data_IF_176273840884
#
_entry.id   IF_176273840884
#
_cell.length_a   1.000
_cell.length_b   1.000
_cell.length_c   1.000
_cell.angle_alpha   90.00
_cell.angle_beta   90.00
_cell.angle_gamma   90.00
#
_symmetry.space_group_name_H-M   'P 1'
#
loop_
_entity.id
_entity.type
_entity.pdbx_description
1 polymer ?
#
# COMPACT_ATOMS: atom_id res chain seq x y z
N UNK A 1 58.89 31.00 12.08
CA UNK A 1 57.72 31.93 12.10
C UNK A 1 56.35 31.26 11.96
N UNK A 2 55.56 30.84 12.83
CA UNK A 2 54.51 30.28 13.03
C UNK A 2 53.34 30.97 13.71
N UNK A 3 52.51 31.57 12.58
CA UNK A 3 51.50 32.20 13.44
C UNK A 3 49.97 31.15 13.36
N UNK A 4 50.09 30.97 15.16
CA UNK A 4 48.43 30.05 15.06
C UNK A 4 47.33 30.64 14.48
N UNK A 5 46.67 30.19 14.05
CA UNK A 5 45.40 30.54 13.21
C UNK A 5 44.26 30.48 14.49
N UNK A 6 43.72 31.51 15.22
CA UNK A 6 43.03 30.78 16.16
C UNK A 6 41.24 30.72 15.16
N UNK A 7 40.27 30.15 15.94
CA UNK A 7 39.09 29.91 15.47
C UNK A 7 38.08 31.45 15.66
N UNK A 8 38.81 32.61 16.45
CA UNK A 8 37.49 33.33 16.22
C UNK A 8 37.43 34.53 15.24
N UNK A 9 38.13 33.92 13.93
CA UNK A 9 38.53 35.37 12.99
C UNK A 9 37.00 34.68 11.58
N UNK A 10 36.51 33.90 11.72
CA UNK A 10 35.28 33.53 10.63
C UNK A 10 34.16 34.30 11.01
N UNK A 11 33.58 35.13 12.14
CA UNK A 11 32.55 35.73 12.00
C UNK A 11 32.29 37.29 11.62
N UNK A 12 33.10 37.93 11.18
CA UNK A 12 33.31 39.32 10.20
C UNK A 12 33.02 38.96 8.78
N UNK A 13 32.03 40.03 8.28
CA UNK A 13 31.50 40.20 7.21
C UNK A 13 30.95 38.85 6.22
N UNK A 14 29.80 39.06 6.17
CA UNK A 14 29.10 38.97 5.03
C UNK A 14 27.81 39.49 5.68
N UNK A 15 27.30 40.67 5.19
CA UNK A 15 26.16 41.32 4.24
C UNK A 15 25.03 40.67 4.86
N UNK A 16 23.84 41.13 5.30
CA UNK A 16 22.30 40.86 5.01
C UNK A 16 22.10 39.82 3.55
N UNK A 17 22.34 39.07 3.56
CA UNK A 17 21.31 38.36 2.59
C UNK A 17 19.83 37.59 3.35
N UNK A 18 18.94 38.79 2.00
CA UNK A 18 17.56 37.96 2.88
C UNK A 18 17.50 36.79 2.21
N UNK A 19 17.11 36.19 3.65
CA UNK A 19 16.64 34.88 3.73
C UNK A 19 15.23 34.69 3.12
N UNK A 20 15.63 34.69 1.59
CA UNK A 20 14.00 33.70 0.88
C UNK A 20 13.90 32.40 1.30
N UNK A 21 12.92 31.85 2.39
CA UNK A 21 12.83 30.51 2.14
C UNK A 21 13.18 29.78 1.36
N UNK A 22 13.79 28.55 1.22
CA UNK A 22 14.12 27.87 0.01
C UNK A 22 12.25 27.10 -0.21
N UNK A 23 12.01 27.72 -1.85
CA UNK A 23 11.28 27.15 -2.16
C UNK A 23 11.58 25.36 -2.56
N UNK A 24 10.95 24.44 -1.33
CA UNK A 24 10.91 23.38 -1.29
C UNK A 24 9.99 23.10 -2.55
N UNK A 25 10.20 22.94 -3.20
CA UNK A 25 8.95 22.06 -4.14
C UNK A 25 9.31 20.56 -3.58
N UNK A 26 8.51 20.37 -2.88
CA UNK A 26 8.37 19.09 -2.17
C UNK A 26 7.64 18.73 -3.02
N UNK A 27 8.31 17.09 -3.70
CA UNK A 27 7.27 16.83 -4.65
C UNK A 27 6.02 16.28 -3.89
N UNK A 28 5.02 16.51 -4.69
CA UNK A 28 3.76 15.92 -3.88
C UNK A 28 3.50 14.42 -4.50
N UNK A 29 3.89 13.65 -3.50
CA UNK A 29 4.24 12.24 -3.77
C UNK A 29 2.65 11.31 -3.21
N UNK A 30 1.66 12.84 -3.18
CA UNK A 30 0.45 11.51 -2.98
C UNK A 30 0.09 11.02 -4.74
N UNK A 31 0.28 9.60 -4.85
CA UNK A 31 -0.27 9.40 -5.80
C UNK A 31 -1.37 10.01 -6.57
N UNK A 32 -1.46 10.15 -7.75
CA UNK A 32 -2.46 10.67 -8.30
C UNK A 32 -4.08 9.60 -8.22
N UNK A 33 -4.94 9.86 -7.39
CA UNK A 33 -6.22 8.90 -7.18
C UNK A 33 -6.31 8.46 -8.73
N UNK A 34 -6.36 7.51 -8.86
CA UNK A 34 -7.11 6.82 -10.74
C UNK A 34 -8.14 6.89 -10.34
N UNK A 35 -8.95 7.53 -10.79
CA UNK A 35 -10.02 7.89 -11.79
C UNK A 35 -10.33 7.33 -12.77
N UNK A 36 -11.37 5.92 -12.75
CA UNK A 36 -12.22 5.43 -14.25
C UNK A 36 -13.24 5.83 -14.16
N UNK A 37 -13.83 5.80 -15.69
CA UNK A 37 -14.95 6.08 -16.17
C UNK A 37 -15.38 7.42 -16.83
N UNK A 38 -16.04 7.96 -17.27
CA UNK A 38 -16.45 9.13 -17.91
C UNK A 38 -17.62 10.03 -18.16
N UNK A 39 -17.88 10.96 -18.31
CA UNK A 39 -18.81 12.11 -18.25
C UNK A 39 -19.53 12.08 -16.71
N UNK A 40 -20.86 11.92 -16.50
CA UNK A 40 -21.17 11.78 -15.23
C UNK A 40 -21.01 10.53 -14.41
N UNK A 41 -20.53 9.55 -14.82
CA UNK A 41 -20.38 8.34 -14.18
C UNK A 41 -18.81 8.00 -13.60
N UNK A 42 -18.04 8.72 -13.32
CA UNK A 42 -16.37 8.78 -12.78
C UNK A 42 -16.28 8.51 -11.28
N UNK A 43 -15.53 7.25 -11.18
CA UNK A 43 -15.15 6.43 -9.94
C UNK A 43 -13.41 6.20 -9.66
N UNK A 44 -13.67 6.55 -7.97
CA UNK A 44 -12.01 6.74 -7.79
C UNK A 44 -11.67 5.10 -7.45
N UNK A 45 -11.12 4.74 -7.74
CA UNK A 45 -9.95 3.21 -7.52
C UNK A 45 -9.27 3.27 -6.31
N UNK A 46 -10.04 2.57 -4.70
CA UNK A 46 -9.17 2.19 -4.09
C UNK A 46 -8.13 1.30 -3.83
N UNK A 47 -7.06 1.06 -4.32
CA UNK A 47 -6.28 0.29 -3.93
C UNK A 47 -5.72 -0.03 -2.70
N UNK A 48 -5.43 -1.39 -2.33
CA UNK A 48 -4.83 -2.27 -0.96
C UNK A 48 -6.20 -2.34 -0.06
N UNK A 49 -6.93 -2.23 -0.65
CA UNK A 49 -8.71 -2.05 0.04
C UNK A 49 -8.27 -3.34 1.15
N UNK A 50 -8.19 -4.43 0.47
CA UNK A 50 -8.19 -5.84 1.29
C UNK A 50 -7.00 -6.02 1.68
N UNK A 51 -6.96 -6.32 3.05
CA UNK A 51 -5.62 -5.94 4.11
C UNK A 51 -5.60 -7.43 5.02
N UNK A 52 -4.18 -8.24 4.37
CA UNK A 52 -3.76 -9.26 4.45
C UNK A 52 -2.84 -9.59 5.51
N UNK A 53 -3.38 -10.53 6.52
CA UNK A 53 -2.47 -10.58 7.85
C UNK A 53 -1.21 -11.23 7.03
N UNK A 54 -0.24 -11.01 7.76
CA UNK A 54 1.75 -10.84 7.53
C UNK A 54 1.61 -12.51 7.10
N UNK A 55 0.97 -13.19 7.66
CA UNK A 55 0.99 -14.97 7.29
C UNK A 55 0.52 -15.36 6.01
N UNK A 56 -0.22 -14.84 5.42
CA UNK A 56 -1.35 -14.99 4.26
C UNK A 56 -0.32 -14.04 2.76
N UNK A 57 -0.81 -14.59 1.56
CA UNK A 57 0.15 -14.20 0.69
C UNK A 57 -0.96 -14.05 -0.82
N UNK A 58 -1.39 -13.20 -1.30
CA UNK A 58 -2.50 -13.87 -2.50
C UNK A 58 -1.63 -14.61 -3.76
N UNK A 59 -2.13 -15.47 -3.96
CA UNK A 59 -2.04 -16.22 -5.30
C UNK A 59 -3.09 -16.27 -6.43
N UNK A 60 -3.30 -17.26 -6.93
CA UNK A 60 -3.96 -16.70 -7.91
C UNK A 60 -5.46 -17.32 -8.12
N UNK A 61 -6.08 -15.65 -8.27
CA UNK A 61 -7.23 -15.45 -7.51
C UNK A 61 -8.08 -15.50 -8.58
N UNK A 62 -9.51 -16.38 -8.71
CA UNK A 62 -9.90 -16.85 -9.65
C UNK A 62 -11.98 -16.29 -9.54
N UNK A 63 -12.04 -16.26 -8.21
CA UNK A 63 -13.59 -15.86 -8.36
C UNK A 63 -14.04 -14.92 -7.17
N UNK A 64 -15.02 -14.01 -7.26
CA UNK A 64 -15.41 -13.69 -5.81
C UNK A 64 -16.76 -13.68 -5.35
N UNK A 65 -17.46 -13.72 -4.46
CA UNK A 65 -18.58 -13.73 -3.66
C UNK A 65 -18.97 -12.56 -2.98
N UNK A 66 -20.24 -12.14 -2.48
CA UNK A 66 -20.74 -10.95 -1.43
C UNK A 66 -21.68 -11.65 -1.18
N UNK A 67 -22.21 -12.11 0.38
CA UNK A 67 -23.10 -12.39 0.78
C UNK A 67 -23.75 -11.11 1.41
N UNK A 68 -24.94 -11.61 2.17
CA UNK A 68 -25.99 -10.65 2.69
C UNK A 68 -25.51 -9.43 3.73
N UNK A 69 -24.58 -10.41 4.73
CA UNK A 69 -23.90 -8.94 5.46
C UNK A 69 -23.29 -8.19 4.80
N UNK A 70 -22.20 -8.27 3.70
CA UNK A 70 -21.62 -7.59 2.80
C UNK A 70 -20.11 -8.28 3.30
N UNK A 71 -19.91 -9.86 3.42
CA UNK A 71 -18.60 -9.97 3.80
C UNK A 71 -18.22 -10.81 2.00
N UNK A 72 -16.70 -10.02 1.73
CA UNK A 72 -16.55 -10.51 0.89
C UNK A 72 -15.50 -11.86 0.65
N UNK A 73 -16.03 -12.42 -0.39
CA UNK A 73 -15.24 -13.94 -0.29
C UNK A 73 -14.19 -13.93 -1.40
N UNK A 74 -12.96 -14.40 -1.49
CA UNK A 74 -12.31 -14.26 -2.18
C UNK A 74 -11.91 -15.82 -2.56
N UNK A 75 -11.61 -16.43 -3.51
CA UNK A 75 -11.35 -18.24 -4.09
C UNK A 75 -9.67 -17.63 -4.61
N UNK A 76 -9.01 -19.02 -4.15
CA UNK A 76 -7.99 -18.55 -4.94
C UNK A 76 -7.62 -20.49 -5.46
N UNK A 77 -6.93 -20.48 -6.68
CA UNK A 77 -6.37 -21.72 -7.21
C UNK A 77 -5.25 -22.66 -6.13
N UNK A 78 -4.33 -22.26 -5.00
CA UNK A 78 -3.65 -22.79 -4.21
C UNK A 78 -1.88 -22.77 -4.78
N UNK A 79 -1.47 -23.02 -3.96
CA UNK A 79 0.12 -23.79 -4.63
C UNK A 79 0.59 -24.66 -3.86
N UNK A 80 0.69 -25.51 -4.61
CA UNK A 80 0.39 -27.38 -4.37
C UNK A 80 1.75 -27.16 -2.83
N UNK A 81 2.88 -26.75 -2.91
CA UNK A 81 3.61 -26.53 -2.08
C UNK A 81 3.56 -25.34 -0.90
N UNK A 82 2.23 -24.95 -0.60
CA UNK A 82 1.85 -24.46 0.25
C UNK A 82 0.79 -24.41 1.02
N UNK A 83 0.61 -25.84 1.78
CA UNK A 83 -0.56 -27.00 2.27
C UNK A 83 -1.05 -26.51 3.05
N UNK A 84 -0.75 -25.14 3.91
CA UNK A 84 -1.17 -25.17 4.89
C UNK A 84 -1.63 -23.53 4.55
N UNK A 85 -1.81 -23.13 3.73
CA UNK A 85 -2.12 -21.58 2.55
C UNK A 85 -4.19 -22.31 2.46
N UNK A 86 -4.52 -21.66 3.18
CA UNK A 86 -6.20 -21.39 2.91
C UNK A 86 -6.08 -20.97 1.09
N UNK A 87 -7.06 -21.56 0.56
CA UNK A 87 -7.56 -21.13 -0.86
C UNK A 87 -8.64 -20.13 -0.55
N UNK A 88 -9.20 -19.73 0.67
CA UNK A 88 -10.53 -18.84 0.76
C UNK A 88 -10.64 -18.10 1.30
N UNK A 89 -10.38 -16.35 1.70
CA UNK A 89 -10.25 -15.46 2.33
C UNK A 89 -11.50 -14.55 2.37
N UNK A 90 -11.75 -14.07 3.71
CA UNK A 90 -13.14 -13.61 4.01
C UNK A 90 -12.20 -12.01 4.29
N UNK A 91 -13.27 -11.31 3.82
CA UNK A 91 -13.10 -9.86 4.40
C UNK A 91 -14.42 -9.02 4.44
N UNK A 92 -14.33 -8.25 5.34
CA UNK A 92 -15.31 -7.30 6.00
C UNK A 92 -15.62 -5.54 4.55
N UNK A 93 -16.95 -5.11 5.13
CA UNK A 93 -16.66 -4.02 4.23
C UNK A 93 -15.92 -2.98 3.78
N UNK A 94 -14.95 -3.07 4.74
CA UNK A 94 -14.17 -2.06 5.18
C UNK A 94 -12.64 -2.85 4.64
N UNK A 95 -12.56 -3.98 4.19
CA UNK A 95 -11.35 -5.08 3.67
C UNK A 95 -10.77 -5.13 4.72
N UNK A 96 -10.97 -5.17 6.19
CA UNK A 96 -10.46 -6.03 7.08
C UNK A 96 -10.51 -7.89 6.73
N UNK A 97 -9.32 -8.53 7.19
CA UNK A 97 -9.40 -9.63 7.30
C UNK A 97 -10.30 -10.27 8.43
N UNK A 98 -10.86 -11.20 8.19
CA UNK A 98 -12.25 -11.82 8.62
C UNK A 98 -11.14 -13.34 9.41
N UNK A 99 -11.62 -13.70 8.23
CA UNK A 99 -11.24 -15.48 8.34
C UNK A 99 -10.64 -15.75 6.75
N UNK A 100 -9.68 -17.45 7.04
CA UNK A 100 -9.70 -18.15 5.99
C UNK A 100 -9.94 -19.53 6.06
N UNK A 101 -10.43 -19.86 5.21
CA UNK A 101 -10.81 -21.47 5.38
C UNK A 101 -10.44 -22.16 3.82
N UNK A 102 -11.04 -23.10 3.90
CA UNK A 102 -10.85 -24.13 2.42
C UNK A 102 -9.41 -24.53 2.01
N UNK A 103 -8.88 -25.53 3.07
CA UNK A 103 -7.40 -25.85 2.54
C UNK A 103 -8.09 -27.04 1.59
N UNK A 104 -8.55 -27.29 2.25
CA UNK A 104 -8.95 -29.09 0.78
C UNK A 104 -8.88 -28.52 -0.58
N UNK A 105 -8.92 -27.16 -0.99
CA UNK A 105 -8.98 -26.80 -1.93
C UNK A 105 -7.69 -26.73 -2.73
N UNK A 106 -5.99 -26.47 -1.94
CA UNK A 106 -5.00 -26.15 -2.31
C UNK A 106 -4.51 -27.16 -3.67
N UNK A 107 -4.06 -26.18 -4.29
CA UNK A 107 -3.46 -27.12 -5.59
C UNK A 107 -4.75 -27.68 -6.85
N UNK A 108 -5.65 -26.57 -7.16
CA UNK A 108 -6.24 -26.42 -8.30
C UNK A 108 -8.13 -26.88 -7.85
N UNK A 109 -8.30 -26.46 -7.26
CA UNK A 109 -9.73 -26.12 -6.94
C UNK A 109 -10.41 -24.76 -7.66
N UNK A 110 -10.83 -25.77 -8.72
CA UNK A 110 -11.69 -25.03 -9.66
C UNK A 110 -13.33 -24.37 -9.35
N UNK A 111 -13.58 -23.04 -8.89
CA UNK A 111 -14.57 -22.65 -8.09
C UNK A 111 -15.23 -21.19 -9.18
#
# INVERSE_FOLDING_TARGET
>A
MKTNLSRRRFLAASTVAAVAPPQLLLANKNPKQIVIGEGDHRYEVQHGWARLPDNYTWQTTHNVAVDAEGLLYVIHEGRENQKDHPSIFVFDRKGKFIRAFGSQFQGGGHG
#
